data_IF_270551636615
#
_entry.id   IF_270551636615
#
_cell.length_a   1.000
_cell.length_b   1.000
_cell.length_c   1.000
_cell.angle_alpha   90.00
_cell.angle_beta   90.00
_cell.angle_gamma   90.00
#
_symmetry.space_group_name_H-M   'P 1'
#
loop_
_entity.id
_entity.type
_entity.pdbx_description
1 polymer ?
#
# COMPACT_ATOMS: atom_id res chain seq x y z
N UNK A 1 -11.57 -5.69 -6.36
CA UNK A 1 -10.61 -5.58 -5.30
C UNK A 1 -11.13 -4.57 -3.80
N UNK A 2 -11.86 -3.91 -3.87
CA UNK A 2 -12.38 -3.37 -1.87
C UNK A 2 -13.79 -3.45 -2.00
N UNK A 3 -14.57 -3.83 -3.29
CA UNK A 3 -15.77 -4.30 -3.52
C UNK A 3 -15.59 -5.62 -3.00
N UNK A 4 -15.02 -6.76 -3.56
CA UNK A 4 -15.15 -8.00 -3.17
C UNK A 4 -14.27 -8.65 -1.98
N UNK A 5 -13.17 -7.62 -1.51
CA UNK A 5 -12.61 -8.16 -0.12
C UNK A 5 -13.71 -7.81 1.09
N UNK A 6 -14.66 -7.05 1.18
CA UNK A 6 -15.96 -6.55 2.49
C UNK A 6 -16.95 -8.30 1.96
N UNK A 7 -16.77 -8.79 0.86
CA UNK A 7 -17.72 -10.08 1.00
C UNK A 7 -16.91 -11.25 1.25
N UNK A 8 -15.99 -11.35 1.43
CA UNK A 8 -14.85 -12.50 1.23
C UNK A 8 -13.59 -12.81 1.90
N UNK A 9 -13.25 -11.47 1.82
CA UNK A 9 -11.55 -11.23 2.41
C UNK A 9 -11.88 -10.99 3.69
N UNK A 10 -11.96 -11.30 4.63
CA UNK A 10 -11.98 -11.36 5.76
C UNK A 10 -11.99 -9.20 6.51
N UNK A 11 -11.12 -9.02 7.55
CA UNK A 11 -10.86 -7.77 7.89
C UNK A 11 -10.06 -6.73 7.31
N UNK A 12 -8.58 -7.67 7.38
CA UNK A 12 -7.41 -7.33 6.75
C UNK A 12 -7.28 -7.51 5.47
N UNK A 13 -6.90 -6.82 4.37
CA UNK A 13 -5.94 -6.96 2.77
C UNK A 13 -4.86 -6.22 3.12
N UNK A 14 -4.09 -6.74 2.04
CA UNK A 14 -3.11 -6.18 1.02
C UNK A 14 -3.05 -6.44 0.17
N UNK A 15 -3.25 -5.29 -1.37
CA UNK A 15 -3.00 -5.59 -2.36
C UNK A 15 -2.07 -4.79 -3.16
N UNK A 16 -1.69 -5.24 -4.03
CA UNK A 16 -0.61 -4.86 -4.77
C UNK A 16 -1.56 -4.16 -6.08
N UNK A 17 -1.71 -2.73 -6.31
CA UNK A 17 -1.80 -1.74 -7.62
C UNK A 17 -0.75 -1.88 -8.68
N UNK A 18 -0.64 -2.17 -9.29
CA UNK A 18 0.31 -2.33 -10.34
C UNK A 18 0.68 -0.97 -11.35
N UNK A 19 -0.85 -0.22 -12.07
CA UNK A 19 -0.54 0.57 -12.39
C UNK A 19 -0.43 2.02 -11.55
N UNK A 20 -1.07 1.85 -10.42
CA UNK A 20 -0.58 2.94 -9.29
C UNK A 20 0.76 3.02 -8.70
N UNK A 21 1.38 1.81 -8.87
CA UNK A 21 2.72 1.61 -8.14
C UNK A 21 2.32 1.66 -6.64
N UNK A 22 1.34 1.40 -6.34
CA UNK A 22 1.19 1.45 -4.60
C UNK A 22 0.88 -0.03 -3.95
N UNK A 23 0.91 0.06 -2.91
CA UNK A 23 0.17 -1.01 -2.18
C UNK A 23 -1.06 -0.75 -1.50
N UNK A 24 -2.08 -1.81 -1.61
CA UNK A 24 -3.34 -0.61 -0.46
C UNK A 24 -3.38 -1.83 0.61
N UNK A 25 -3.44 -1.13 1.50
CA UNK A 25 -3.47 -1.65 3.08
C UNK A 25 -5.24 -1.15 3.22
N UNK A 26 -5.67 -2.59 3.66
CA UNK A 26 -7.06 -2.68 4.14
C UNK A 26 -7.63 -2.99 5.42
N UNK A 27 -8.38 -2.99 6.84
CA UNK A 27 -8.74 -2.39 7.70
C UNK A 27 -10.26 -2.13 8.13
N UNK A 28 -11.04 -3.16 8.29
CA UNK A 28 -12.81 -2.31 8.65
C UNK A 28 -13.08 -1.44 8.23
N UNK A 29 -13.07 -1.27 6.59
CA UNK A 29 -14.08 0.37 5.95
C UNK A 29 -12.59 1.32 5.78
N UNK A 30 -11.68 1.45 6.53
CA UNK A 30 -10.37 2.01 6.18
C UNK A 30 -9.49 1.61 5.68
N UNK A 31 -8.42 1.96 4.92
CA UNK A 31 -7.81 1.67 4.33
C UNK A 31 -6.32 3.18 4.06
N UNK A 32 -5.24 2.87 3.63
CA UNK A 32 -4.28 3.25 3.25
C UNK A 32 -3.30 2.84 2.22
N UNK A 33 -2.39 3.89 1.77
CA UNK A 33 -1.81 3.62 0.70
C UNK A 33 -0.03 3.25 0.65
N UNK A 34 0.51 2.59 0.52
CA UNK A 34 2.44 3.30 0.67
C UNK A 34 2.71 2.52 -0.98
N UNK A 35 3.87 3.08 -0.71
CA UNK A 35 4.41 3.31 -1.79
C UNK A 35 4.68 1.39 -2.52
N UNK A 36 5.18 1.45 -3.58
CA UNK A 36 4.76 -0.17 -3.93
C UNK A 36 6.60 -0.55 -3.75
N UNK A 37 7.14 -1.58 -3.29
CA UNK A 37 8.21 -2.36 -3.34
C UNK A 37 9.51 -2.32 -4.63
N UNK A 38 9.13 -1.46 -5.76
CA UNK A 38 9.93 -1.40 -6.70
C UNK A 38 10.05 0.10 -6.90
N UNK A 39 11.58 -0.18 -7.80
CA UNK A 39 11.89 1.23 -7.77
C UNK A 39 13.09 1.07 -9.36
N UNK A 40 13.01 2.21 -9.85
CA UNK A 40 13.85 2.21 -11.26
C UNK A 40 15.16 1.92 -10.87
N UNK A 41 16.62 1.69 -11.40
CA UNK A 41 17.78 1.45 -10.92
C UNK A 41 18.39 2.69 -10.46
N UNK A 42 17.69 4.02 -10.43
CA UNK A 42 18.63 4.88 -9.57
C UNK A 42 18.12 5.30 -8.24
N UNK A 43 16.58 4.12 -8.05
CA UNK A 43 16.28 4.25 -6.33
C UNK A 43 15.11 5.46 -6.55
N UNK A 44 14.24 5.47 -7.54
CA UNK A 44 13.11 6.69 -7.73
C UNK A 44 11.85 5.85 -7.52
N UNK A 45 11.41 6.30 -7.22
CA UNK A 45 9.69 5.68 -7.18
C UNK A 45 8.87 6.24 -8.94
N UNK A 46 8.54 5.18 -9.61
CA UNK A 46 7.44 5.50 -10.82
C UNK A 46 6.14 5.40 -10.34
N UNK A 47 5.61 6.36 -9.62
CA UNK A 47 4.20 6.59 -9.20
C UNK A 47 3.04 6.94 -10.80
N UNK A 48 2.44 6.00 -10.23
CA UNK A 48 1.22 5.87 -11.67
C UNK A 48 2.18 5.61 -12.36
N UNK A 49 3.36 4.84 -12.79
CA UNK A 49 3.99 4.17 -14.11
C UNK A 49 4.20 5.32 -14.87
N UNK A 50 4.13 6.98 -14.40
CA UNK A 50 3.77 7.24 -15.74
C UNK A 50 5.47 8.07 -16.39
N UNK A 51 6.63 7.60 -15.89
CA UNK A 51 7.99 8.03 -16.47
C UNK A 51 8.51 6.79 -17.45
N UNK A 52 7.31 5.51 -17.09
CA UNK A 52 7.51 4.26 -17.95
C UNK A 52 8.41 3.66 -17.96
N UNK A 53 9.44 3.54 -17.15
CA UNK A 53 10.82 3.15 -16.55
C UNK A 53 10.93 2.00 -16.04
N UNK A 54 11.83 1.03 -16.26
CA UNK A 54 11.33 -0.29 -15.66
C UNK A 54 11.68 -0.57 -14.29
N UNK A 55 10.98 -1.09 -13.79
CA UNK A 55 10.61 -1.12 -12.38
C UNK A 55 11.35 -2.25 -11.80
N UNK A 56 12.26 -2.53 -10.39
CA UNK A 56 12.46 -3.86 -10.35
C UNK A 56 12.43 -3.90 -8.72
N UNK A 57 12.18 -5.15 -7.93
CA UNK A 57 12.15 -5.62 -6.60
C UNK A 57 13.29 -4.79 -5.75
N UNK A 58 12.55 -3.84 -5.17
CA UNK A 58 13.88 -3.53 -3.83
C UNK A 58 13.57 -4.30 -2.54
N UNK A 59 14.44 -5.20 -2.32
CA UNK A 59 14.56 -6.05 -0.91
C UNK A 59 14.16 -5.74 0.20
N UNK A 60 14.68 -4.44 0.50
CA UNK A 60 14.58 -3.66 1.68
C UNK A 60 13.11 -3.10 1.83
N UNK A 61 12.28 -2.20 0.90
CA UNK A 61 11.12 -2.29 0.82
C UNK A 61 10.11 -3.15 0.82
N UNK A 62 10.67 -4.58 0.38
CA UNK A 62 9.58 -5.73 0.43
C UNK A 62 9.98 -6.40 1.76
N UNK A 63 10.54 -6.04 2.47
CA UNK A 63 10.92 -7.04 4.04
C UNK A 63 9.95 -6.01 5.06
N UNK A 64 9.41 -4.17 4.76
CA UNK A 64 9.15 -3.57 5.32
C UNK A 64 7.70 -3.74 5.23
N UNK A 65 7.39 -4.32 3.75
CA UNK A 65 6.17 -4.57 3.88
C UNK A 65 5.56 -5.74 4.59
N UNK A 66 6.16 -7.10 4.10
CA UNK A 66 6.43 -8.14 4.67
C UNK A 66 6.00 -8.19 5.78
N UNK A 67 6.94 -7.58 7.05
CA UNK A 67 7.12 -7.06 8.29
C UNK A 67 5.28 -6.71 8.92
N UNK A 68 4.69 -5.60 7.96
CA UNK A 68 3.31 -5.54 8.48
C UNK A 68 2.40 -6.59 8.18
N UNK A 69 2.52 -7.39 7.25
CA UNK A 69 1.89 -8.62 7.49
C UNK A 69 1.92 -9.30 8.07
N UNK A 70 3.37 -9.89 8.54
CA UNK A 70 3.44 -10.90 9.18
C UNK A 70 3.33 -10.74 10.69
N UNK A 71 3.88 -9.32 11.24
CA UNK A 71 3.53 -8.58 12.65
C UNK A 71 1.99 -8.17 12.94
N UNK A 72 0.99 -8.65 11.85
CA UNK A 72 -0.40 -8.43 12.13
C UNK A 72 -0.51 -6.77 12.08
N UNK A 73 0.39 -6.32 11.67
CA UNK A 73 0.56 -4.46 12.52
C UNK A 73 -0.24 -3.18 11.47
N UNK A 74 -0.74 -4.06 10.48
CA UNK A 74 -1.68 -3.39 9.03
C UNK A 74 -2.92 -2.32 9.69
N UNK A 75 -3.36 -2.81 10.72
CA UNK A 75 -4.39 -2.25 11.58
C UNK A 75 -4.04 -0.46 12.66
N UNK A 76 -2.81 -1.31 13.05
CA UNK A 76 -2.32 -0.06 13.78
C UNK A 76 -1.60 0.88 12.89
N UNK A 77 -0.98 0.45 11.80
CA UNK A 77 -0.30 1.24 11.10
C UNK A 77 -1.53 2.07 10.52
N UNK A 78 -2.64 1.35 9.36
CA UNK A 78 -3.53 2.33 8.80
C UNK A 78 -4.07 3.18 9.92
N UNK A 79 -4.49 3.11 11.62
CA UNK A 79 -5.11 3.84 12.42
C UNK A 79 -3.96 5.32 12.63
N UNK A 80 -2.69 5.13 12.92
CA UNK A 80 -2.02 6.14 12.77
C UNK A 80 -1.72 7.15 11.70
N UNK A 81 -1.94 5.92 10.45
CA UNK A 81 -2.04 7.40 9.41
C UNK A 81 -3.22 8.13 9.20
N UNK A 82 -4.28 7.52 9.53
CA UNK A 82 -5.64 8.15 9.38
C UNK A 82 -5.78 9.85 10.49
N UNK A 83 -5.04 9.12 11.63
CA UNK A 83 -4.67 10.17 12.79
C UNK A 83 -3.48 10.89 12.62
N UNK A 84 -2.63 10.83 12.09
CA UNK A 84 -1.47 11.46 11.70
C UNK A 84 -2.09 13.02 10.56
N UNK A 85 -2.91 12.45 9.47
CA UNK A 85 -3.18 13.18 8.16
C UNK A 85 -4.66 13.78 8.04
N UNK A 86 -5.54 13.26 9.47
CA UNK A 86 -6.95 13.78 9.32
C UNK A 86 -8.00 13.43 8.31
N UNK A 87 -7.46 11.93 7.19
CA UNK A 87 -7.84 11.90 6.39
C UNK A 87 -8.20 10.31 6.21
N UNK A 88 -9.56 10.32 6.03
CA UNK A 88 -10.58 9.05 6.09
C UNK A 88 -9.81 8.02 4.70
N UNK A 89 -8.48 7.87 4.81
CA UNK A 89 -7.69 6.60 3.68
C UNK A 89 -7.18 7.22 2.62
N UNK A 90 -6.39 8.01 2.37
CA UNK A 90 -5.57 8.42 1.42
C UNK A 90 -6.15 8.86 0.09
N UNK A 91 -7.52 8.72 -0.09
CA UNK A 91 -7.91 8.23 -1.22
C UNK A 91 -8.10 9.36 -2.13
N UNK A 92 -8.21 10.71 -1.21
CA UNK A 92 -8.15 12.20 -2.12
C UNK A 92 -6.67 12.28 -2.08
N UNK A 93 -5.52 11.79 -1.84
CA UNK A 93 -4.42 11.69 -1.83
C UNK A 93 -3.65 11.25 -3.11
N UNK A 94 -4.46 10.39 -4.01
CA UNK A 94 -3.89 9.59 -4.56
C UNK A 94 -4.24 10.12 -6.58
#
# INVERSE_FOLDING_TARGET
>A
AKKDFYRCGGEVGLFLSVKRCVVILLHNGNGWFVSAPYLDPHGEVDQGLRRGKPQYLNRKRYAEIRKLWLQHTIPIYIARQIEANYDIGGWTTL
#
